data_IF_591785818288
#
_entry.id   IF_591785818288
#
_cell.length_a   1.000
_cell.length_b   1.000
_cell.length_c   1.000
_cell.angle_alpha   90.00
_cell.angle_beta   90.00
_cell.angle_gamma   90.00
#
_symmetry.space_group_name_H-M   'P 1'
#
loop_
_entity.id
_entity.type
_entity.pdbx_description
1 polymer ?
#
# COMPACT_ATOMS: atom_id res chain seq x y z
N UNK A 1 -48.85 50.58 -24.22
CA UNK A 1 -47.60 50.29 -23.68
C UNK A 1 -47.50 48.81 -23.84
N UNK A 2 -46.86 48.67 -25.47
CA UNK A 2 -45.67 47.01 -26.14
C UNK A 2 -44.75 47.68 -25.75
N UNK A 3 -44.10 46.39 -24.39
CA UNK A 3 -42.88 46.66 -24.92
C UNK A 3 -41.99 45.14 -25.12
N UNK A 4 -41.52 45.09 -26.38
CA UNK A 4 -40.88 43.80 -26.88
C UNK A 4 -40.06 43.69 -25.90
N UNK A 5 -39.96 42.23 -25.70
CA UNK A 5 -39.09 41.90 -24.57
C UNK A 5 -38.07 41.09 -26.30
N UNK A 6 -36.44 41.20 -25.76
CA UNK A 6 -35.73 40.21 -27.03
C UNK A 6 -35.40 38.82 -26.76
N UNK A 7 -35.05 38.68 -28.02
CA UNK A 7 -34.79 36.92 -27.86
C UNK A 7 -33.62 36.44 -27.47
N UNK A 8 -33.84 35.60 -26.24
CA UNK A 8 -32.45 35.29 -25.88
C UNK A 8 -31.76 34.14 -27.15
N UNK A 9 -31.15 34.49 -28.08
CA UNK A 9 -30.05 33.71 -28.42
C UNK A 9 -30.01 32.42 -27.92
N UNK A 10 -30.28 31.18 -28.25
CA UNK A 10 -29.58 30.14 -27.40
C UNK A 10 -28.55 29.96 -28.60
N UNK A 11 -27.18 30.15 -27.23
CA UNK A 11 -26.24 29.84 -27.88
C UNK A 11 -25.99 28.03 -27.43
N UNK A 12 -26.44 27.33 -28.58
CA UNK A 12 -26.16 25.79 -28.65
C UNK A 12 -24.46 25.95 -28.42
N UNK A 13 -24.27 25.44 -27.30
CA UNK A 13 -23.00 25.02 -26.85
C UNK A 13 -22.52 23.98 -27.87
N UNK A 14 -21.09 24.25 -28.34
CA UNK A 14 -20.79 23.43 -29.32
C UNK A 14 -20.49 22.27 -28.73
N UNK A 15 -21.06 20.87 -29.10
CA UNK A 15 -20.81 18.98 -28.82
C UNK A 15 -19.65 19.41 -28.87
N UNK A 16 -18.55 19.06 -28.37
CA UNK A 16 -17.22 18.57 -28.36
C UNK A 16 -17.42 17.21 -28.21
N UNK A 17 -16.80 17.19 -30.14
CA UNK A 17 -16.54 15.97 -30.54
C UNK A 17 -16.11 14.76 -29.48
N UNK A 18 -16.52 14.12 -28.81
CA UNK A 18 -16.15 12.90 -27.86
C UNK A 18 -15.41 12.30 -29.09
N UNK A 19 -14.07 12.37 -28.78
CA UNK A 19 -12.96 11.38 -29.58
C UNK A 19 -13.01 10.26 -28.56
N UNK A 20 -14.24 9.68 -28.95
CA UNK A 20 -14.17 8.02 -28.11
C UNK A 20 -13.32 7.23 -28.13
N UNK A 21 -11.98 7.34 -29.26
CA UNK A 21 -10.77 6.43 -29.28
C UNK A 21 -10.24 5.92 -27.93
N UNK A 22 -10.18 6.77 -26.62
CA UNK A 22 -9.74 6.01 -25.13
C UNK A 22 -10.82 6.40 -24.65
N UNK A 23 -11.95 5.92 -24.53
CA UNK A 23 -13.26 6.09 -23.44
C UNK A 23 -13.01 5.43 -22.54
N UNK A 24 -11.54 4.19 -22.37
CA UNK A 24 -10.99 3.37 -21.13
C UNK A 24 -9.70 3.61 -20.76
N UNK A 25 -9.29 5.28 -20.94
CA UNK A 25 -8.39 5.76 -20.52
C UNK A 25 -8.18 6.13 -18.95
N UNK A 26 -9.30 5.89 -18.23
CA UNK A 26 -9.81 6.58 -16.71
C UNK A 26 -9.63 5.03 -15.90
N UNK A 27 -9.96 3.74 -16.88
CA UNK A 27 -9.05 2.96 -15.91
C UNK A 27 -7.42 3.13 -15.93
N UNK A 28 -6.77 3.40 -16.77
CA UNK A 28 -5.37 3.21 -17.08
C UNK A 28 -4.87 4.69 -15.67
N UNK A 29 -5.79 5.42 -15.63
CA UNK A 29 -5.03 6.93 -15.22
C UNK A 29 -5.73 6.39 -13.61
N UNK A 30 -6.88 6.05 -13.16
CA UNK A 30 -7.52 5.83 -11.84
C UNK A 30 -7.24 5.22 -11.06
N UNK A 31 -8.32 4.38 -10.03
CA UNK A 31 -8.28 3.91 -9.33
C UNK A 31 -7.26 2.06 -9.32
N UNK A 32 -7.65 1.81 -10.60
CA UNK A 32 -7.14 0.47 -10.75
C UNK A 32 -5.72 0.24 -10.66
N UNK A 33 -5.28 1.18 -10.90
CA UNK A 33 -3.57 1.42 -11.22
C UNK A 33 -3.05 1.64 -9.77
N UNK A 34 -3.77 2.13 -8.88
CA UNK A 34 -3.23 2.36 -7.74
C UNK A 34 -3.82 1.09 -6.75
N UNK A 35 -4.87 0.11 -7.47
CA UNK A 35 -5.25 -1.12 -6.53
C UNK A 35 -3.99 -2.19 -6.67
N UNK A 36 -3.62 -2.03 -8.29
CA UNK A 36 -2.87 -2.85 -9.22
C UNK A 36 -1.47 -3.02 -8.04
N UNK A 37 -0.59 -1.80 -7.61
CA UNK A 37 0.66 -1.43 -7.29
C UNK A 37 0.23 -1.82 -5.54
N UNK A 38 -0.86 -1.16 -5.25
CA UNK A 38 -1.17 -2.04 -3.60
C UNK A 38 -0.82 -3.38 -3.87
N UNK A 39 -1.57 -4.21 -4.76
CA UNK A 39 -1.71 -5.77 -4.72
C UNK A 39 -0.01 -6.17 -4.85
N UNK A 40 0.93 -5.34 -5.68
CA UNK A 40 2.10 -5.65 -6.15
C UNK A 40 2.92 -5.59 -4.62
N UNK A 41 2.50 -4.60 -3.88
CA UNK A 41 3.05 -4.26 -2.68
C UNK A 41 2.80 -5.27 -1.45
N UNK A 42 1.84 -5.46 -1.33
CA UNK A 42 1.23 -7.01 -0.65
C UNK A 42 1.78 -8.23 -0.66
N UNK A 43 1.87 -8.37 -2.56
CA UNK A 43 2.68 -9.62 -2.56
C UNK A 43 3.75 -9.30 -1.90
N UNK A 44 4.79 -8.53 -2.32
CA UNK A 44 6.37 -8.35 -1.40
C UNK A 44 6.46 -8.48 -0.08
N UNK A 45 5.17 -7.35 0.80
CA UNK A 45 5.43 -7.52 1.90
C UNK A 45 5.21 -8.91 2.77
N UNK A 46 3.78 -9.72 1.94
CA UNK A 46 3.90 -11.44 2.26
C UNK A 46 5.03 -12.24 2.30
N UNK A 47 5.33 -11.98 1.07
CA UNK A 47 6.93 -12.54 0.90
C UNK A 47 8.21 -12.36 1.98
N UNK A 48 8.55 -11.20 2.20
CA UNK A 48 9.49 -10.78 3.10
C UNK A 48 9.13 -11.22 4.35
N UNK A 49 7.51 -11.10 4.96
CA UNK A 49 7.03 -11.60 6.20
C UNK A 49 7.83 -13.43 6.20
N UNK A 50 7.19 -14.02 5.14
CA UNK A 50 7.36 -15.49 5.15
C UNK A 50 9.34 -15.73 4.76
N UNK A 51 9.80 -15.04 4.22
CA UNK A 51 11.49 -15.17 4.29
C UNK A 51 12.34 -14.72 5.54
N UNK A 52 11.25 -13.89 6.43
CA UNK A 52 12.24 -13.25 7.66
C UNK A 52 11.74 -14.31 8.65
N UNK A 53 13.34 -14.74 9.52
CA UNK A 53 13.29 -14.77 10.80
C UNK A 53 13.63 -13.73 11.55
N UNK A 54 12.80 -12.39 11.45
CA UNK A 54 13.18 -11.35 12.22
C UNK A 54 12.09 -11.35 13.70
N UNK A 55 13.08 -11.75 14.90
CA UNK A 55 12.62 -12.04 16.04
C UNK A 55 11.73 -11.15 16.79
N UNK A 56 11.81 -10.76 16.33
CA UNK A 56 11.12 -9.14 16.64
C UNK A 56 9.52 -9.02 16.11
N UNK A 57 9.49 -9.73 15.19
CA UNK A 57 7.38 -10.78 14.28
C UNK A 57 7.86 -11.93 14.77
N UNK A 58 6.84 -12.36 15.78
CA UNK A 58 6.43 -14.01 15.73
C UNK A 58 5.39 -14.20 14.82
N UNK A 59 3.72 -14.71 15.16
CA UNK A 59 2.84 -14.70 13.89
C UNK A 59 2.22 -13.50 14.21
N UNK A 60 2.16 -13.30 12.66
CA UNK A 60 1.61 -12.38 12.20
C UNK A 60 0.00 -12.33 11.58
N UNK A 61 -0.52 -11.35 11.47
CA UNK A 61 -2.01 -10.92 10.26
C UNK A 61 -1.87 -9.87 10.07
N UNK A 62 -1.99 -9.71 8.42
CA UNK A 62 -2.24 -8.60 7.32
C UNK A 62 -3.46 -8.46 6.98
N UNK A 63 -3.86 -7.02 6.93
CA UNK A 63 -5.45 -6.52 7.20
C UNK A 63 -5.21 -5.02 6.03
N UNK A 64 -6.26 -5.00 4.86
CA UNK A 64 -5.85 -4.18 4.34
C UNK A 64 -7.66 -3.51 4.04
N UNK A 65 -7.70 -2.31 3.85
CA UNK A 65 -8.88 -1.32 3.50
C UNK A 65 -10.03 -1.24 4.68
N UNK A 66 -9.44 -1.38 5.83
CA UNK A 66 -9.57 -1.21 6.85
C UNK A 66 -10.13 0.04 7.40
N UNK A 67 -11.76 -0.03 7.76
CA UNK A 67 -12.58 1.10 7.86
C UNK A 67 -12.05 2.17 9.66
N UNK A 68 -11.75 1.39 10.15
CA UNK A 68 -11.67 2.20 11.59
C UNK A 68 -9.97 2.86 11.40
N UNK A 69 -9.21 2.27 10.61
CA UNK A 69 -7.86 2.99 10.33
C UNK A 69 -7.80 3.94 9.03
N UNK A 70 -8.93 4.03 8.96
CA UNK A 70 -8.61 4.62 7.52
C UNK A 70 -8.08 6.51 7.81
N UNK A 71 -6.97 6.43 6.31
CA UNK A 71 -6.02 6.94 6.39
C UNK A 71 -4.57 6.38 6.81
N UNK A 72 -4.42 5.52 7.11
CA UNK A 72 -3.17 4.18 7.12
C UNK A 72 -3.90 2.89 6.91
N UNK A 73 -5.16 2.61 6.41
CA UNK A 73 -5.90 1.31 6.24
C UNK A 73 -5.32 0.49 4.83
N UNK A 74 -4.22 0.98 4.46
CA UNK A 74 -4.10 0.90 2.66
C UNK A 74 -3.36 -0.97 3.00
N UNK A 75 -2.91 -1.06 4.15
CA UNK A 75 -1.77 -2.12 5.10
C UNK A 75 -2.10 -1.87 6.54
N UNK A 76 -2.29 -2.65 7.01
CA UNK A 76 -2.05 -2.73 8.27
C UNK A 76 -1.65 -4.38 8.73
N UNK A 77 -0.03 -4.47 9.50
CA UNK A 77 0.06 -5.37 10.11
C UNK A 77 0.23 -5.58 11.21
N UNK A 78 -0.88 -6.16 12.15
CA UNK A 78 -0.54 -7.15 13.66
C UNK A 78 0.37 -8.20 13.52
N UNK A 79 0.96 -8.19 14.74
CA UNK A 79 1.57 -9.32 15.17
C UNK A 79 2.14 -9.35 16.74
N UNK A 80 2.62 -11.13 17.09
CA UNK A 80 2.87 -11.20 17.74
C UNK A 80 4.33 -11.02 18.28
N UNK A 81 5.01 -10.09 19.28
CA UNK A 81 6.35 -10.12 19.22
C UNK A 81 7.12 -11.26 20.01
N UNK A 82 6.30 -11.82 20.82
CA UNK A 82 6.81 -13.00 21.43
C UNK A 82 6.23 -14.53 20.76
N UNK A 83 5.61 -14.78 19.66
CA UNK A 83 5.05 -15.88 18.80
C UNK A 83 4.14 -16.57 19.17
N UNK A 84 3.18 -15.90 20.81
CA UNK A 84 3.21 -17.00 22.10
C UNK A 84 1.36 -16.79 21.65
N UNK A 85 0.93 -16.21 20.61
CA UNK A 85 -1.10 -16.26 20.46
C UNK A 85 -1.51 -16.97 19.61
N UNK A 86 -2.46 -17.61 19.92
CA UNK A 86 -3.34 -18.77 19.92
C UNK A 86 -3.81 -18.36 18.06
N UNK A 87 -3.81 -19.11 16.84
CA UNK A 87 -3.17 -19.23 15.49
C UNK A 87 -4.88 -18.23 15.13
N UNK A 88 -5.65 -17.63 15.22
CA UNK A 88 -6.73 -17.19 15.19
C UNK A 88 -6.80 -15.78 15.21
N UNK A 89 -5.50 -14.93 15.65
CA UNK A 89 -5.58 -13.62 15.61
C UNK A 89 -6.73 -12.83 16.58
N UNK A 90 -7.38 -13.83 16.74
CA UNK A 90 -7.98 -13.37 18.11
C UNK A 90 -7.50 -12.43 19.07
N UNK A 91 -8.00 -11.10 20.07
CA UNK A 91 -7.65 -10.52 20.93
C UNK A 91 -7.73 -11.78 22.44
N UNK A 92 -6.61 -12.45 22.49
CA UNK A 92 -6.55 -12.67 24.05
C UNK A 92 -5.80 -11.64 24.51
N UNK A 93 -5.60 -11.78 25.51
CA UNK A 93 -4.98 -10.39 26.63
C UNK A 93 -3.18 -10.08 26.40
N UNK A 94 -2.84 -11.12 25.34
CA UNK A 94 -1.42 -10.55 24.69
C UNK A 94 -1.42 -8.99 23.74
N UNK A 95 -0.23 -8.35 24.09
CA UNK A 95 0.07 -7.45 23.49
C UNK A 95 0.58 -7.40 22.30
N UNK A 96 -0.65 -6.92 21.05
CA UNK A 96 -0.11 -7.36 19.72
C UNK A 96 0.27 -5.78 19.80
N UNK A 97 1.40 -6.15 18.66
CA UNK A 97 2.00 -4.69 17.95
C UNK A 97 1.41 -4.41 16.67
N UNK A 98 1.75 -3.01 15.95
CA UNK A 98 0.56 -2.50 14.60
C UNK A 98 1.47 -1.88 13.99
N UNK A 99 1.83 -2.08 12.91
CA UNK A 99 2.51 -1.26 11.79
C UNK A 99 1.43 -0.78 10.62
N UNK A 100 1.19 -0.01 10.50
CA UNK A 100 -0.05 1.15 9.62
C UNK A 100 0.52 1.43 8.31
N UNK A 101 0.45 1.41 7.38
CA UNK A 101 0.61 1.94 5.86
C UNK A 101 -0.30 2.22 5.25
N UNK A 102 0.07 3.86 4.61
CA UNK A 102 -0.59 4.41 3.79
C UNK A 102 0.05 4.52 2.14
N UNK A 103 -0.62 3.95 1.68
CA UNK A 103 -0.11 2.92 0.10
C UNK A 103 -0.44 4.32 -1.12
N UNK A 104 0.77 5.39 -1.77
CA UNK A 104 0.47 6.21 -2.39
C UNK A 104 0.55 6.24 -3.72
N UNK A 105 0.67 5.77 -5.19
CA UNK A 105 1.58 5.77 -6.20
C UNK A 105 1.25 6.70 -6.91
N UNK A 106 1.98 7.26 -7.79
CA UNK A 106 1.94 8.82 -8.59
C UNK A 106 2.23 7.76 -10.38
N UNK A 107 1.35 8.20 -10.68
CA UNK A 107 1.44 7.68 -12.41
C UNK A 107 3.12 8.82 -13.26
N UNK A 108 2.83 9.55 -12.83
CA UNK A 108 3.35 11.09 -13.85
C UNK A 108 4.04 11.44 -12.86
N UNK A 109 5.80 11.78 -12.63
CA UNK A 109 6.30 12.23 -11.53
C UNK A 109 6.88 13.66 -12.73
N UNK A 110 6.17 14.08 -13.70
CA UNK A 110 6.64 14.99 -14.19
C UNK A 110 5.93 16.60 -13.93
N UNK A 111 5.44 16.43 -13.00
CA UNK A 111 4.21 17.44 -12.25
C UNK A 111 4.20 17.14 -11.01
N UNK A 112 4.21 18.11 -10.07
CA UNK A 112 4.30 17.86 -8.46
C UNK A 112 4.62 16.03 -7.92
N UNK A 113 5.87 16.21 -8.62
CA UNK A 113 6.88 15.20 -7.91
C UNK A 113 7.57 15.11 -6.90
N UNK A 114 7.10 16.34 -6.09
CA UNK A 114 7.68 16.14 -4.65
C UNK A 114 6.04 16.31 -3.78
N UNK A 115 6.40 15.91 -2.64
CA UNK A 115 5.50 16.36 -1.45
C UNK A 115 6.14 18.01 -1.37
N UNK A 116 5.45 18.56 -0.98
CA UNK A 116 5.89 20.16 -0.21
C UNK A 116 5.29 20.78 0.51
N UNK A 117 5.84 22.10 1.27
CA UNK A 117 5.25 22.58 2.10
C UNK A 117 3.76 22.83 2.45
N UNK A 118 3.23 22.70 1.27
CA UNK A 118 2.06 22.97 0.57
C UNK A 118 0.93 22.06 1.07
N UNK A 119 1.32 20.42 1.14
CA UNK A 119 1.27 19.39 1.16
C UNK A 119 0.93 19.38 2.35
N UNK A 120 2.18 19.34 3.14
CA UNK A 120 2.22 19.16 4.66
C UNK A 120 0.71 19.73 5.69
N UNK A 121 0.71 20.78 5.24
CA UNK A 121 -0.43 21.60 5.80
C UNK A 121 -1.95 21.92 5.15
N UNK A 122 -1.88 20.75 3.77
CA UNK A 122 -3.58 21.19 3.28
C UNK A 122 -4.43 19.87 3.29
N UNK A 123 -5.40 20.60 3.48
CA UNK A 123 -7.00 19.99 3.89
C UNK A 123 -7.68 19.66 2.64
N UNK A 124 -6.70 19.74 1.70
CA UNK A 124 -7.71 19.60 0.30
C UNK A 124 -7.45 17.80 -0.28
N UNK A 125 -8.66 17.20 0.04
CA UNK A 125 -7.97 15.88 -0.51
C UNK A 125 -7.07 14.92 -1.51
N UNK A 126 -6.72 16.04 -2.80
CA UNK A 126 -5.84 15.57 -3.67
C UNK A 126 -4.54 15.87 -3.12
N UNK A 127 -4.22 16.71 -2.07
CA UNK A 127 -3.22 16.67 -1.71
C UNK A 127 -2.96 16.91 -0.24
N UNK A 128 -3.91 15.97 0.38
CA UNK A 128 -3.62 15.17 1.92
C UNK A 128 -2.27 14.15 1.98
N UNK A 129 -1.82 13.64 0.75
CA UNK A 129 -0.63 12.48 0.57
C UNK A 129 0.07 13.81 1.31
N UNK A 130 0.80 12.65 2.66
CA UNK A 130 1.59 13.79 3.21
C UNK A 130 1.11 14.55 4.21
N UNK A 131 -0.33 15.04 4.65
CA UNK A 131 -0.55 16.14 5.11
C UNK A 131 -0.38 15.82 6.52
N UNK A 132 0.25 16.21 7.35
CA UNK A 132 0.23 15.73 8.87
C UNK A 132 -0.83 16.58 9.54
N UNK A 133 -1.28 17.40 9.26
CA UNK A 133 -2.98 17.12 9.34
C UNK A 133 -4.07 16.53 9.58
N UNK A 134 -4.09 16.16 8.09
CA UNK A 134 -4.97 14.80 8.03
C UNK A 134 -4.16 13.60 8.37
N UNK A 135 -3.00 13.36 8.48
CA UNK A 135 -2.46 12.25 9.14
C UNK A 135 -3.04 12.07 10.47
N UNK A 136 -2.57 13.02 11.40
CA UNK A 136 -2.52 13.40 12.78
C UNK A 136 -4.14 13.33 13.34
N UNK A 137 -5.03 13.57 12.22
CA UNK A 137 -6.59 13.65 12.30
C UNK A 137 -6.96 11.81 12.18
N UNK A 138 -6.46 11.18 11.09
CA UNK A 138 -6.62 9.83 10.88
C UNK A 138 -5.76 8.98 12.73
N UNK A 139 -4.87 9.30 12.89
CA UNK A 139 -4.35 8.28 13.91
C UNK A 139 -5.02 9.40 15.25
N UNK A 140 -5.19 10.04 15.38
CA UNK A 140 -6.49 10.28 16.92
C UNK A 140 -7.47 9.52 16.56
N UNK A 141 -8.22 9.35 15.55
CA UNK A 141 -9.46 8.56 15.40
C UNK A 141 -9.59 6.71 15.59
N UNK A 142 -8.04 6.61 15.39
CA UNK A 142 -7.90 5.70 14.97
C UNK A 142 -7.84 4.10 16.70
N UNK A 143 -6.89 5.46 17.66
CA UNK A 143 -6.56 4.93 18.60
C UNK A 143 -7.47 4.74 20.01
N UNK A 144 -9.40 5.12 18.98
CA UNK A 144 -9.99 4.76 19.90
C UNK A 144 -11.49 3.79 19.39
N UNK A 145 -10.69 3.55 17.59
CA UNK A 145 -11.68 2.98 17.12
C UNK A 145 -11.64 1.48 16.74
N UNK A 146 -9.96 1.78 16.34
CA UNK A 146 -9.73 0.20 15.59
C UNK A 146 -9.12 -0.29 16.62
N UNK A 147 -9.52 -1.91 17.13
CA UNK A 147 -9.38 -2.71 18.20
C UNK A 147 -9.10 -2.84 19.55
N UNK A 148 -9.47 -1.27 19.82
CA UNK A 148 -9.25 -0.67 21.01
C UNK A 148 -7.72 -0.70 21.61
N UNK A 149 -6.77 -0.17 20.44
CA UNK A 149 -5.40 -0.48 20.30
C UNK A 149 -4.82 0.91 21.17
N UNK A 150 -3.70 0.80 22.17
CA UNK A 150 -3.49 1.87 22.76
C UNK A 150 -1.97 2.93 21.76
N UNK A 151 -1.67 4.25 22.09
CA UNK A 151 -0.11 4.89 21.48
C UNK A 151 1.03 3.95 21.56
N UNK A 152 0.98 3.12 22.22
CA UNK A 152 2.05 2.00 22.62
C UNK A 152 2.26 0.71 21.69
N UNK A 153 1.20 0.03 21.55
CA UNK A 153 0.85 -0.80 20.33
C UNK A 153 1.24 -0.17 19.07
N UNK A 154 1.61 0.77 18.55
CA UNK A 154 1.67 1.52 17.40
C UNK A 154 3.27 1.40 17.44
N UNK A 155 4.44 0.60 16.49
CA UNK A 155 5.18 0.79 16.02
C UNK A 155 5.50 2.27 15.07
N UNK A 156 5.21 2.15 13.87
CA UNK A 156 5.37 2.80 13.18
C UNK A 156 3.99 2.99 12.32
N UNK A 157 4.00 4.39 11.35
CA UNK A 157 2.41 4.63 10.40
C UNK A 157 3.70 5.43 9.33
N UNK A 158 3.24 4.83 8.31
CA UNK A 158 4.30 4.58 7.32
C UNK A 158 3.77 5.22 5.96
N UNK A 159 3.89 6.09 5.30
CA UNK A 159 3.56 6.90 4.19
C UNK A 159 4.89 6.49 3.35
N UNK A 160 4.39 5.57 2.18
CA UNK A 160 4.61 4.83 1.26
C UNK A 160 4.24 5.23 -0.28
N UNK A 161 5.68 5.97 -0.80
CA UNK A 161 4.94 6.63 -2.51
C UNK A 161 6.36 6.68 -2.82
N UNK A 162 5.91 6.61 -4.51
CA UNK A 162 7.29 6.65 -5.16
C UNK A 162 7.38 8.21 -5.78
N UNK A 163 6.57 9.27 -5.02
CA UNK A 163 6.77 10.51 -4.90
C UNK A 163 8.05 10.45 -4.11
N UNK A 164 9.19 11.81 -4.34
CA UNK A 164 9.98 12.40 -3.67
C UNK A 164 9.45 13.51 -2.37
N UNK A 165 10.05 13.63 -1.33
CA UNK A 165 9.62 14.73 -0.70
C UNK A 165 10.71 16.04 -0.43
N UNK A 166 10.51 17.31 -0.43
CA UNK A 166 11.40 18.27 -0.32
C UNK A 166 12.20 18.03 0.56
N UNK A 167 13.43 18.56 1.09
CA UNK A 167 14.59 18.55 1.90
C UNK A 167 14.13 19.41 3.43
N UNK A 168 12.48 19.14 4.04
CA UNK A 168 12.51 19.94 4.68
C UNK A 168 13.33 19.69 6.56
N UNK A 169 13.90 20.99 6.76
CA UNK A 169 14.61 20.51 7.73
C UNK A 169 14.78 19.83 8.91
N UNK A 170 13.54 19.53 9.44
CA UNK A 170 12.81 18.39 10.02
C UNK A 170 13.07 17.12 9.84
N UNK A 171 12.95 16.77 8.54
CA UNK A 171 12.96 15.86 8.13
C UNK A 171 14.45 15.00 8.26
N UNK A 172 14.46 13.90 8.70
CA UNK A 172 15.67 13.53 9.10
C UNK A 172 16.04 12.22 8.55
N UNK A 173 16.71 11.60 7.67
CA UNK A 173 17.01 10.20 7.02
C UNK A 173 17.02 9.31 8.42
N UNK A 174 16.29 7.94 7.92
CA UNK A 174 16.68 7.10 9.27
C UNK A 174 17.15 5.28 8.21
N UNK A 175 17.48 4.74 8.36
CA UNK A 175 17.63 3.18 7.87
C UNK A 175 16.23 2.38 7.13
N UNK A 176 16.88 1.44 5.78
CA UNK A 176 15.96 1.42 5.36
C UNK A 176 15.49 0.04 6.20
N UNK A 177 14.12 -0.33 6.36
CA UNK A 177 13.23 -0.74 6.99
C UNK A 177 13.53 -2.55 5.91
N UNK A 178 13.60 -3.32 6.89
CA UNK A 178 13.70 -4.35 6.37
C UNK A 178 12.75 -5.25 5.41
N UNK A 179 11.94 -4.78 6.20
CA UNK A 179 10.07 -5.55 5.58
C UNK A 179 9.62 -4.70 4.31
N UNK A 180 9.46 -3.27 4.34
CA UNK A 180 9.13 -2.47 3.57
C UNK A 180 10.14 -1.86 2.48
N UNK A 181 11.28 -2.28 2.51
CA UNK A 181 12.67 -1.39 2.36
C UNK A 181 13.28 -2.39 0.64
N UNK A 182 13.12 -1.72 0.22
CA UNK A 182 13.85 -2.05 -1.40
C UNK A 182 15.62 -2.02 -1.57
N UNK A 183 16.45 -2.58 -1.48
CA UNK A 183 18.03 -2.89 -1.70
C UNK A 183 18.10 -2.13 -3.08
N UNK A 184 18.80 -0.77 -2.81
CA UNK A 184 19.44 0.27 -3.29
C UNK A 184 18.00 1.55 -3.88
N UNK A 185 16.73 1.25 -3.10
CA UNK A 185 15.77 2.26 -3.73
C UNK A 185 14.92 2.83 -2.69
N UNK A 186 14.56 3.75 -2.60
CA UNK A 186 13.81 4.31 -1.73
C UNK A 186 14.59 5.36 -0.71
N UNK A 187 13.93 6.19 -0.11
CA UNK A 187 14.24 6.83 1.06
C UNK A 187 13.28 7.13 1.96
N UNK A 188 14.19 6.75 3.49
CA UNK A 188 12.93 6.76 4.96
C UNK A 188 13.45 8.26 5.52
N UNK A 189 12.29 8.48 5.41
CA UNK A 189 12.46 9.94 6.95
C UNK A 189 11.77 10.18 7.84
N UNK A 190 12.13 10.31 9.06
CA UNK A 190 11.67 10.75 10.09
C UNK A 190 11.38 11.92 10.73
N UNK A 191 10.29 12.57 11.73
CA UNK A 191 10.87 14.07 11.68
C UNK A 191 11.50 14.30 13.18
N UNK A 192 12.33 15.15 12.85
CA UNK A 192 13.12 15.80 14.37
C UNK A 192 11.62 16.84 14.92
N UNK A 193 11.19 16.55 15.96
CA UNK A 193 10.65 16.98 16.66
C UNK A 193 10.94 18.34 17.51
N UNK A 194 12.51 18.47 17.62
CA UNK A 194 12.86 19.26 18.11
C UNK A 194 13.10 20.74 17.33
N UNK A 195 13.58 19.94 16.21
CA UNK A 195 12.97 20.80 14.92
C UNK A 195 11.57 21.57 14.47
N UNK A 196 10.81 20.15 14.15
CA UNK A 196 9.51 20.55 14.20
C UNK A 196 8.83 21.44 14.93
N UNK A 197 9.32 21.58 16.48
CA UNK A 197 8.46 22.72 17.43
C UNK A 197 8.66 23.93 16.97
N UNK A 198 10.09 24.10 15.96
CA UNK A 198 10.13 25.80 15.15
C UNK A 198 9.74 26.08 14.06
N UNK A 199 8.37 25.54 13.99
CA UNK A 199 7.71 25.72 12.57
C UNK A 199 6.69 25.98 13.68
N UNK A 200 5.96 27.19 13.71
CA UNK A 200 4.62 27.09 14.47
C UNK A 200 2.84 27.40 13.78
N UNK A 201 2.89 27.05 12.47
CA UNK A 201 2.29 26.59 11.79
C UNK A 201 1.87 25.71 11.55
N UNK A 202 2.57 24.59 11.57
CA UNK A 202 2.24 23.02 11.76
C UNK A 202 2.00 22.83 12.99
N UNK A 203 2.58 23.13 14.28
CA UNK A 203 2.29 22.95 15.40
C UNK A 203 0.90 23.34 15.96
N UNK A 204 0.91 25.00 15.59
CA UNK A 204 -0.77 25.29 16.05
C UNK A 204 -1.91 24.40 15.38
N UNK A 205 -1.43 24.13 14.38
CA UNK A 205 -2.31 22.76 13.22
C UNK A 205 -2.70 21.68 14.10
N UNK A 206 -2.09 21.08 14.90
CA UNK A 206 -1.88 20.34 15.43
C UNK A 206 -2.57 20.03 16.93
N UNK A 207 -2.33 21.09 17.65
CA UNK A 207 -2.77 21.37 19.03
C UNK A 207 -4.37 21.92 18.98
N UNK A 208 -4.74 22.20 17.72
CA UNK A 208 -6.11 22.50 17.30
C UNK A 208 -6.76 21.18 17.09
N UNK A 209 -6.38 20.30 16.90
CA UNK A 209 -6.87 18.79 16.55
C UNK A 209 -6.64 17.48 17.90
N UNK A 210 -5.95 18.23 18.73
CA UNK A 210 -5.75 17.06 20.29
C UNK A 210 -5.00 17.84 20.87
N UNK A 211 -5.06 18.54 21.82
CA UNK A 211 -4.03 19.54 22.69
C UNK A 211 -3.31 18.38 23.58
N UNK A 212 -3.05 17.70 23.22
CA UNK A 212 -2.24 16.41 23.92
C UNK A 212 -0.86 16.56 23.38
N UNK A 213 0.30 16.81 24.19
CA UNK A 213 1.27 16.85 23.73
C UNK A 213 2.53 15.10 23.92
N UNK A 214 1.51 14.23 24.17
CA UNK A 214 2.09 13.00 24.54
C UNK A 214 1.62 11.97 23.33
N UNK A 215 -0.14 12.66 23.27
CA UNK A 215 -0.20 12.43 21.57
C UNK A 215 0.31 12.72 20.49
N UNK A 216 0.41 14.45 20.28
CA UNK A 216 0.94 14.91 19.19
C UNK A 216 2.31 14.20 18.98
N UNK A 217 3.33 14.35 19.78
CA UNK A 217 4.90 13.75 19.72
C UNK A 217 5.23 12.41 19.79
N UNK A 218 3.83 11.17 20.56
CA UNK A 218 3.61 9.91 19.82
C UNK A 218 2.94 10.12 18.47
N UNK A 219 2.57 10.67 18.11
CA UNK A 219 2.31 10.90 16.65
C UNK A 219 3.69 10.95 15.86
N UNK A 220 4.03 11.84 15.97
CA UNK A 220 5.39 12.38 15.00
C UNK A 220 6.30 11.03 15.06
N UNK A 221 6.84 10.87 16.39
CA UNK A 221 7.71 10.11 16.59
C UNK A 221 7.68 8.89 16.03
N UNK A 222 6.10 7.99 15.34
CA UNK A 222 5.99 6.95 14.68
C UNK A 222 5.58 7.27 13.17
N UNK A 223 5.49 8.56 12.90
CA UNK A 223 5.20 9.04 11.26
C UNK A 223 6.59 8.66 10.17
N UNK A 224 6.52 8.03 9.56
CA UNK A 224 7.75 7.52 8.15
C UNK A 224 7.26 8.14 7.57
N UNK A 225 8.53 9.21 6.49
CA UNK A 225 8.09 8.90 5.13
C UNK A 225 8.90 8.21 4.22
N UNK A 226 7.69 7.09 3.48
CA UNK A 226 9.19 6.30 2.58
C UNK A 226 8.86 6.59 1.39
N UNK A 227 9.57 7.33 0.72
CA UNK A 227 9.51 8.50 -0.43
C UNK A 227 10.35 7.80 -1.60
N UNK A 228 10.35 8.16 -3.06
CA UNK A 228 11.38 7.46 -3.71
C UNK A 228 10.71 6.36 -4.19
N UNK A 229 9.95 5.17 -3.14
CA UNK A 229 9.57 4.11 -3.74
C UNK A 229 9.47 4.15 -5.30
N UNK A 230 9.74 2.46 -5.67
CA UNK A 230 10.16 1.89 -6.80
C UNK A 230 8.29 2.29 -7.31
N UNK A 231 8.79 2.21 -8.77
CA UNK A 231 7.17 2.07 -9.75
C UNK A 231 6.94 1.02 -9.71
N UNK A 232 5.44 0.78 -10.41
CA UNK A 232 4.69 0.21 -10.73
C UNK A 232 5.71 -1.44 -11.32
N UNK A 233 6.09 -1.26 -12.16
CA UNK A 233 7.05 -2.30 -13.18
C UNK A 233 8.69 -2.63 -12.69
N UNK A 234 8.89 -1.74 -12.00
CA UNK A 234 10.47 -1.79 -10.91
C UNK A 234 10.07 -2.68 -10.12
N UNK A 235 8.60 -2.59 -9.14
CA UNK A 235 8.40 -3.28 -8.13
C UNK A 235 8.35 -5.11 -8.07
N UNK A 236 7.75 -5.30 -9.73
CA UNK A 236 7.25 -6.90 -10.19
C UNK A 236 8.86 -7.61 -9.75
N UNK A 237 9.40 -6.37 -11.03
CA UNK A 237 11.00 -7.00 -10.92
C UNK A 237 11.59 -7.25 -9.71
N UNK A 238 11.36 -6.52 -8.86
CA UNK A 238 11.92 -6.77 -7.59
C UNK A 238 11.75 -7.60 -6.75
N UNK A 239 10.49 -8.26 -6.71
CA UNK A 239 9.95 -9.17 -6.22
C UNK A 239 10.10 -10.50 -6.75
N UNK A 240 10.15 -10.21 -8.11
CA UNK A 240 10.70 -11.89 -9.22
C UNK A 240 12.14 -12.05 -8.67
N UNK A 241 12.69 -11.05 -8.60
CA UNK A 241 14.52 -10.95 -8.06
C UNK A 241 14.69 -11.74 -6.63
N UNK A 242 13.85 -11.26 -5.60
CA UNK A 242 14.10 -11.48 -4.15
C UNK A 242 13.69 -12.87 -4.37
N UNK A 243 12.50 -13.53 -5.11
CA UNK A 243 11.87 -14.81 -5.22
C UNK A 243 13.22 -15.88 -5.93
N UNK A 244 13.61 -15.39 -6.90
CA UNK A 244 14.80 -15.90 -7.42
C UNK A 244 16.10 -16.22 -6.33
N UNK A 245 16.26 -15.89 -5.25
CA UNK A 245 16.83 -16.30 -4.45
C UNK A 245 16.70 -17.55 -3.71
N UNK A 246 15.40 -18.13 -3.26
CA UNK A 246 14.21 -19.23 -3.27
C UNK A 246 14.47 -20.51 -3.83
N UNK A 247 13.38 -19.57 -5.40
CA UNK A 247 13.31 -20.46 -6.49
C UNK A 247 14.06 -20.48 -7.70
N UNK A 248 14.46 -21.47 -8.53
CA UNK A 248 14.78 -21.71 -9.49
C UNK A 248 13.58 -20.73 -11.30
N UNK A 249 12.41 -21.00 -10.90
CA UNK A 249 11.64 -20.62 -11.42
C UNK A 249 10.82 -19.32 -10.61
N UNK A 250 11.10 -18.31 -10.68
CA UNK A 250 10.50 -17.42 -9.30
C UNK A 250 9.47 -16.52 -10.06
N UNK A 251 9.49 -16.63 -11.18
CA UNK A 251 7.98 -15.99 -12.02
C UNK A 251 6.83 -16.72 -11.50
N UNK A 252 6.94 -18.44 -11.66
CA UNK A 252 5.78 -19.13 -11.49
C UNK A 252 5.39 -18.79 -9.91
N UNK A 253 6.19 -18.79 -8.96
CA UNK A 253 5.98 -18.20 -7.65
C UNK A 253 5.10 -16.97 -7.62
N UNK A 254 5.84 -16.11 -8.34
CA UNK A 254 5.19 -14.94 -7.66
C UNK A 254 3.95 -14.88 -8.52
N UNK A 255 3.85 -15.38 -10.01
CA UNK A 255 2.34 -14.94 -10.55
C UNK A 255 1.20 -15.82 -9.79
N UNK A 256 1.82 -17.07 -9.31
CA UNK A 256 0.52 -17.40 -8.27
C UNK A 256 0.06 -16.96 -7.00
N UNK A 257 1.41 -16.15 -6.19
CA UNK A 257 1.21 -15.49 -4.69
C UNK A 257 0.37 -14.37 -5.32
N UNK A 258 1.09 -13.59 -6.46
CA UNK A 258 -0.04 -12.58 -6.48
C UNK A 258 -1.16 -12.72 -7.21
N UNK A 259 -1.80 -14.12 -7.82
CA UNK A 259 -3.08 -14.28 -8.15
C UNK A 259 -3.63 -14.38 -6.33
N UNK A 260 -3.37 -15.40 -5.78
CA UNK A 260 -3.73 -15.68 -4.44
C UNK A 260 -3.77 -14.55 -3.67
N UNK A 261 -3.06 -13.57 -3.43
CA UNK A 261 -3.01 -12.53 -3.04
C UNK A 261 -4.41 -11.54 -3.30
N UNK A 262 -4.14 -11.48 -4.63
CA UNK A 262 -5.93 -10.86 -5.22
C UNK A 262 -7.23 -11.21 -4.58
N UNK A 263 -6.91 -13.03 -4.65
CA UNK A 263 -8.32 -13.21 -4.65
C UNK A 263 -8.66 -13.33 -2.97
N UNK A 264 -7.60 -13.62 -2.09
CA UNK A 264 -7.63 -12.43 -0.85
C UNK A 264 -8.05 -11.16 -0.49
N UNK A 265 -7.26 -10.39 -1.21
CA UNK A 265 -7.65 -9.16 -0.80
C UNK A 265 -9.62 -8.25 -1.43
N UNK A 266 -10.17 -9.66 -2.41
CA UNK A 266 -11.38 -9.75 -2.99
C UNK A 266 -12.64 -10.17 -1.94
N UNK A 267 -11.75 -11.02 -0.82
CA UNK A 267 -13.15 -11.55 0.17
C UNK A 267 -13.96 -10.37 0.73
N UNK A 268 -14.57 -10.56 0.86
CA UNK A 268 -15.91 -9.48 1.66
C UNK A 268 -16.85 -10.30 2.42
N UNK A 269 -17.36 -11.24 3.49
CA UNK A 269 -18.26 -11.72 3.50
C UNK A 269 -18.98 -11.44 5.01
N UNK A 270 -19.90 -11.23 5.34
CA UNK A 270 -20.49 -10.53 5.93
C UNK A 270 -20.25 -9.16 6.86
N UNK A 271 -19.83 -8.50 5.96
CA UNK A 271 -19.28 -6.89 6.32
C UNK A 271 -18.04 -6.91 6.95
N UNK A 272 -17.17 -8.17 6.41
CA UNK A 272 -15.94 -8.58 7.24
C UNK A 272 -14.55 -8.77 6.42
N UNK A 273 -13.66 -8.27 6.28
CA UNK A 273 -12.52 -9.18 5.28
C UNK A 273 -11.58 -9.84 6.15
N UNK A 274 -10.96 -10.58 5.85
CA UNK A 274 -10.02 -12.02 6.94
C UNK A 274 -8.69 -11.56 6.84
N UNK A 275 -8.39 -11.56 7.96
CA UNK A 275 -6.83 -11.56 7.97
C UNK A 275 -6.26 -12.39 7.20
N UNK A 276 -5.30 -12.01 6.53
CA UNK A 276 -3.90 -12.92 5.73
C UNK A 276 -2.96 -13.27 6.79
N UNK A 277 -2.83 -15.38 6.95
CA UNK A 277 -1.37 -15.21 7.09
C UNK A 277 -0.53 -16.42 7.28
N UNK A 278 0.24 -16.43 7.74
CA UNK A 278 1.13 -17.64 7.28
C UNK A 278 0.65 -18.74 6.88
N UNK A 279 -0.11 -19.36 7.26
CA UNK A 279 -0.60 -20.46 7.10
C UNK A 279 -1.58 -20.41 5.53
N UNK A 280 -1.97 -19.66 5.29
CA UNK A 280 -2.89 -18.91 3.56
C UNK A 280 -1.68 -18.81 3.06
N UNK A 281 -0.61 -18.26 3.27
CA UNK A 281 0.15 -18.03 2.12
C UNK A 281 1.16 -19.42 2.34
N UNK A 282 1.65 -20.61 3.11
CA UNK A 282 2.23 -21.42 2.83
C UNK A 282 1.25 -22.43 2.67
N UNK A 283 0.23 -22.31 1.95
CA UNK A 283 -1.04 -23.42 1.21
C UNK A 283 -0.54 -22.62 -0.01
N UNK A 284 -1.04 -21.57 -0.55
CA UNK A 284 -0.54 -21.03 -1.65
C UNK A 284 0.52 -20.93 -2.22
N UNK A 285 1.99 -21.11 -1.69
CA UNK A 285 3.27 -21.72 -1.85
C UNK A 285 3.38 -23.48 -2.20
N UNK A 286 2.68 -24.28 -1.43
CA UNK A 286 2.78 -25.54 -1.50
C UNK A 286 2.01 -25.78 -2.67
N UNK A 287 0.45 -25.64 -2.94
CA UNK A 287 -0.12 -25.58 -3.78
C UNK A 287 0.38 -25.36 -5.36
N UNK A 288 1.29 -24.19 -5.69
CA UNK A 288 2.05 -24.07 -6.75
C UNK A 288 3.22 -24.95 -6.73
N UNK A 289 3.30 -25.55 -5.53
CA UNK A 289 5.00 -26.53 -5.55
C UNK A 289 4.29 -28.07 -6.20
N UNK A 290 3.23 -28.10 -5.55
CA UNK A 290 2.39 -29.63 -6.12
C UNK A 290 2.08 -29.60 -7.37
N UNK A 291 1.44 -28.58 -8.00
CA UNK A 291 1.30 -28.31 -9.74
C UNK A 291 2.37 -28.75 -10.50
N UNK A 292 3.75 -27.63 -10.09
CA UNK A 292 4.59 -27.94 -10.47
C UNK A 292 5.35 -29.39 -10.42
N UNK A 293 5.16 -30.03 -9.54
CA UNK A 293 5.67 -31.70 -9.04
C UNK A 293 4.73 -32.15 -10.20
N UNK A 294 3.88 -32.12 -10.36
CA UNK A 294 2.28 -32.84 -11.19
C UNK A 294 2.68 -33.14 -12.76
N UNK A 295 3.09 -31.63 -12.94
CA UNK A 295 3.46 -31.14 -14.53
C UNK A 295 4.60 -31.70 -14.98
N UNK A 296 5.73 -32.00 -13.77
CA UNK A 296 6.73 -32.39 -14.52
C UNK A 296 6.74 -33.89 -14.19
N UNK A 297 5.88 -34.72 -13.81
CA UNK A 297 5.33 -36.43 -14.15
C UNK A 297 5.02 -36.42 -14.94
N UNK A 298 3.59 -35.33 -15.90
CA UNK A 298 3.25 -35.51 -16.90
C UNK A 298 3.87 -35.21 -17.95
N UNK A 299 4.43 -35.94 -19.11
CA UNK A 299 5.46 -35.82 -19.60
C UNK A 299 4.72 -34.67 -20.93
N UNK A 300 3.55 -34.60 -20.93
CA UNK A 300 2.34 -33.45 -21.85
C UNK A 300 1.83 -32.71 -21.53
N UNK A 301 2.23 -31.32 -21.52
CA UNK A 301 1.42 -30.42 -20.57
C UNK A 301 0.26 -29.87 -22.06
N UNK A 302 0.55 -30.15 -23.02
CA UNK A 302 -0.41 -29.92 -24.33
C UNK A 302 -0.94 -30.98 -24.95
N UNK A 303 -2.21 -31.04 -25.27
CA UNK A 303 -3.18 -31.78 -26.10
C UNK A 303 -2.87 -31.62 -27.51
N UNK A 304 -2.21 -33.02 -28.17
CA UNK A 304 -1.15 -32.76 -29.55
C UNK A 304 -2.35 -31.72 -31.07
N UNK A 305 -3.96 -32.24 -30.38
CA UNK A 305 -4.95 -32.07 -31.10
C UNK A 305 -4.69 -30.56 -31.42
N UNK A 306 -4.53 -29.65 -30.56
CA UNK A 306 -4.25 -28.04 -30.68
C UNK A 306 -4.12 -27.54 -31.42
N UNK A 307 -4.84 -26.41 -32.43
CA UNK A 307 -3.86 -25.93 -33.05
C UNK A 307 -2.89 -24.64 -32.64
N UNK A 308 -3.00 -24.50 -31.41
CA UNK A 308 -2.13 -23.18 -30.66
C UNK A 308 -0.56 -24.34 -30.21
N UNK A 309 -0.70 -25.42 -29.74
CA UNK A 309 0.67 -26.53 -29.79
C UNK A 309 1.72 -26.11 -30.98
N UNK A 310 0.25 -26.66 -31.80
CA UNK A 310 1.71 -26.56 -33.03
C UNK A 310 2.12 -25.19 -33.35
N UNK A 311 1.58 -23.97 -33.38
CA UNK A 311 2.05 -22.99 -32.90
C UNK A 311 3.02 -22.69 -32.71
N UNK A 312 3.36 -23.37 -31.23
CA UNK A 312 4.14 -22.94 -30.27
C UNK A 312 4.95 -23.75 -30.38
N UNK A 313 5.05 -25.06 -30.62
CA UNK A 313 6.20 -26.17 -31.37
C UNK A 313 6.64 -25.17 -32.55
N UNK A 314 6.14 -24.68 -33.40
CA UNK A 314 6.91 -23.78 -34.56
C UNK A 314 7.45 -22.62 -33.86
N UNK A 315 7.21 -21.96 -33.04
CA UNK A 315 8.14 -20.86 -32.50
C UNK A 315 9.45 -21.17 -31.74
N UNK A 316 9.25 -22.67 -30.94
CA UNK A 316 10.70 -22.88 -30.18
C UNK A 316 11.67 -23.65 -30.91
N UNK A 317 11.72 -23.10 -32.17
CA UNK A 317 13.02 -23.35 -33.22
C UNK A 317 13.76 -21.88 -32.97
#
# INVERSE_FOLDING_TARGET
>A
MENTIPEKKVHFANAIESNDQYAASYLKTGSTRGVMYQMKLLTWITWKLMCKNNASIGNWWLATEVCDARGFHDLVLKYSPDGTSNGDGGTSDGKYMYRFMQIKHKRSLEKNANITSYHLTSKHKLHRQGSLIYLFKAYVNMLGNFEKITPDQIVDLTIFTNMDINAFKFLVPVEGDKLYGFEGKGKRYRIDIKVLKKEPGIMICLYHIMPDDNIIFGFLRKLVFAVCQPSEPELEELIVKEMGKTFNVPQIFYDNLYKNIINWFLVYDNGKAPYLTENHVMKYLKDTQDMLWEAKKTEMLVDPVSKIADKLKVLSL
#
